data_IF_207805541553
#
_entry.id   IF_207805541553
#
_cell.length_a   1.000
_cell.length_b   1.000
_cell.length_c   1.000
_cell.angle_alpha   90.00
_cell.angle_beta   90.00
_cell.angle_gamma   90.00
#
_symmetry.space_group_name_H-M   'P 1'
#
loop_
_entity.id
_entity.type
_entity.pdbx_description
1 polymer ?
#
# COMPACT_ATOMS: atom_id res chain seq x y z
N UNK A 1 16.37 -14.13 2.34
CA UNK A 1 16.47 -14.62 1.31
C UNK A 1 15.69 -14.64 0.32
N UNK A 2 15.39 -14.55 -0.30
CA UNK A 2 14.49 -14.26 -1.67
C UNK A 2 13.41 -16.16 -1.60
N UNK A 3 12.50 -16.12 -0.97
CA UNK A 3 11.52 -17.71 -0.82
C UNK A 3 10.65 -17.15 -1.93
N UNK A 4 10.63 -16.83 -2.50
CA UNK A 4 9.58 -16.50 -3.63
C UNK A 4 9.79 -15.87 -5.05
N UNK A 5 9.79 -16.67 -5.87
CA UNK A 5 9.67 -16.12 -7.35
C UNK A 5 9.04 -16.69 -8.29
N UNK A 6 8.56 -15.31 -9.03
CA UNK A 6 7.35 -15.42 -10.84
C UNK A 6 8.29 -16.17 -11.80
N UNK A 7 8.32 -16.97 -12.54
CA UNK A 7 8.63 -17.81 -13.27
C UNK A 7 7.60 -17.98 -14.67
N UNK A 8 8.16 -18.43 -15.86
CA UNK A 8 7.28 -18.74 -16.90
C UNK A 8 7.06 -20.58 -16.84
N UNK A 9 6.16 -20.99 -16.85
CA UNK A 9 6.42 -22.42 -17.40
C UNK A 9 6.62 -22.73 -18.94
N UNK A 10 7.86 -23.49 -19.00
CA UNK A 10 8.05 -23.45 -20.87
C UNK A 10 7.62 -25.34 -21.32
N UNK A 11 7.76 -25.41 -22.14
CA UNK A 11 7.44 -27.01 -22.93
C UNK A 11 8.38 -27.84 -22.43
N UNK A 12 8.40 -28.92 -21.69
CA UNK A 12 9.18 -30.37 -21.52
C UNK A 12 8.61 -31.39 -22.10
N UNK A 13 9.07 -31.43 -23.65
CA UNK A 13 8.60 -32.87 -23.68
C UNK A 13 6.79 -32.18 -23.96
N UNK A 14 6.27 -33.78 -22.95
CA UNK A 14 4.62 -33.89 -22.82
C UNK A 14 4.30 -33.29 -21.63
N UNK A 15 4.85 -32.37 -20.83
CA UNK A 15 4.88 -32.08 -19.28
C UNK A 15 5.74 -30.21 -19.93
N UNK A 16 5.53 -29.76 -18.69
CA UNK A 16 5.48 -28.36 -18.35
C UNK A 16 6.66 -28.24 -17.46
N UNK A 17 7.96 -27.22 -17.72
CA UNK A 17 9.20 -26.96 -17.02
C UNK A 17 9.13 -25.49 -16.26
N UNK A 18 9.57 -25.76 -15.25
CA UNK A 18 9.87 -24.35 -14.61
C UNK A 18 11.47 -24.24 -14.19
N UNK A 19 12.54 -23.33 -14.57
CA UNK A 19 13.73 -22.79 -13.97
C UNK A 19 13.59 -22.52 -12.65
N UNK A 20 14.13 -22.59 -11.58
CA UNK A 20 14.16 -21.83 -10.77
C UNK A 20 15.78 -21.84 -10.28
N UNK A 21 15.81 -20.94 -9.57
CA UNK A 21 17.31 -20.54 -8.71
C UNK A 21 18.10 -21.37 -8.81
N UNK A 22 19.58 -21.61 -9.15
CA UNK A 22 20.52 -23.07 -8.52
C UNK A 22 20.46 -22.75 -6.89
N UNK A 23 20.51 -21.98 -5.96
CA UNK A 23 20.37 -21.72 -4.71
C UNK A 23 19.58 -22.67 -3.76
N UNK A 24 18.31 -22.90 -5.30
CA UNK A 24 16.68 -23.48 -4.22
C UNK A 24 17.41 -25.15 -5.03
N UNK A 25 18.56 -26.09 -5.30
CA UNK A 25 18.83 -27.04 -5.99
C UNK A 25 18.70 -27.92 -4.69
N UNK A 26 17.82 -28.81 -4.69
CA UNK A 26 17.76 -30.09 -3.80
C UNK A 26 16.66 -29.34 -2.76
N UNK A 27 16.01 -28.75 -3.11
CA UNK A 27 14.75 -28.08 -1.94
C UNK A 27 13.28 -28.34 -2.44
N UNK A 28 12.32 -28.50 -1.34
CA UNK A 28 11.29 -28.92 -1.75
C UNK A 28 10.85 -27.31 -1.91
N UNK A 29 9.61 -27.08 -3.60
CA UNK A 29 9.23 -26.20 -3.48
C UNK A 29 7.60 -26.23 -3.59
N UNK A 30 6.54 -25.19 -3.61
CA UNK A 30 5.39 -25.12 -4.00
C UNK A 30 5.08 -24.06 -5.24
N UNK A 31 4.46 -25.12 -6.10
CA UNK A 31 4.30 -24.61 -7.57
C UNK A 31 2.63 -24.49 -7.57
N UNK A 32 2.38 -22.51 -7.81
CA UNK A 32 1.49 -22.65 -8.04
C UNK A 32 0.86 -21.72 -9.13
N UNK A 33 -0.35 -22.04 -10.01
CA UNK A 33 -0.53 -21.52 -11.08
C UNK A 33 -1.26 -20.25 -10.83
N UNK A 34 -0.79 -19.39 -11.29
CA UNK A 34 -1.38 -17.67 -11.66
C UNK A 34 -2.13 -17.79 -12.35
N UNK A 35 -4.00 -17.37 -12.04
CA UNK A 35 -4.96 -17.35 -12.79
C UNK A 35 -5.28 -15.87 -13.42
N UNK A 36 -6.02 -15.82 -14.66
CA UNK A 36 -6.39 -14.58 -15.38
C UNK A 36 -6.57 -14.07 -14.21
N UNK A 37 -6.21 -12.62 -13.56
CA UNK A 37 -5.87 -11.88 -12.47
C UNK A 37 -5.46 -10.68 -12.32
N UNK A 38 -5.57 -9.66 -11.38
CA UNK A 38 -5.01 -8.69 -11.77
C UNK A 38 -3.55 -8.97 -11.39
N UNK A 39 -3.35 -10.06 -10.76
CA UNK A 39 -1.91 -10.62 -10.51
C UNK A 39 -1.00 -10.85 -11.57
N UNK A 40 -1.91 -11.35 -12.73
CA UNK A 40 -1.35 -11.40 -14.20
C UNK A 40 -0.34 -10.58 -14.97
N UNK A 41 -1.97 -9.57 -14.47
CA UNK A 41 -1.51 -8.31 -16.26
C UNK A 41 -0.74 -7.41 -14.80
N UNK A 42 -0.72 -7.70 -13.50
CA UNK A 42 0.46 -6.94 -13.07
C UNK A 42 1.73 -7.17 -13.12
N UNK A 43 2.08 -8.55 -13.55
CA UNK A 43 3.24 -9.28 -13.81
C UNK A 43 3.52 -9.31 -15.48
N UNK A 44 2.52 -8.47 -16.18
CA UNK A 44 3.15 -8.77 -17.40
C UNK A 44 3.70 -7.67 -17.22
N UNK A 45 2.94 -6.37 -16.92
CA UNK A 45 3.20 -4.75 -16.49
C UNK A 45 4.74 -4.51 -16.12
N UNK A 46 5.38 -5.74 -15.09
CA UNK A 46 6.18 -5.64 -14.45
C UNK A 46 7.25 -5.80 -15.31
N UNK A 47 7.13 -7.13 -16.45
CA UNK A 47 8.02 -7.78 -17.24
C UNK A 47 8.48 -6.61 -18.39
N UNK A 48 7.44 -5.96 -18.69
CA UNK A 48 8.08 -5.07 -19.99
C UNK A 48 8.47 -4.10 -19.51
N UNK A 49 8.75 -3.90 -18.33
CA UNK A 49 9.99 -2.72 -17.59
C UNK A 49 10.83 -3.34 -16.95
N UNK A 50 11.41 -4.39 -17.30
CA UNK A 50 12.38 -5.15 -16.61
C UNK A 50 12.65 -4.71 -15.17
N UNK A 51 11.45 -5.14 -14.32
CA UNK A 51 11.45 -5.17 -12.82
C UNK A 51 11.46 -5.80 -12.10
N UNK A 52 10.94 -7.19 -12.79
CA UNK A 52 10.75 -8.82 -12.25
C UNK A 52 11.52 -8.76 -11.07
N UNK A 53 12.98 -8.82 -11.89
CA UNK A 53 14.48 -9.54 -10.82
C UNK A 53 14.40 -8.21 -9.84
N UNK A 54 13.98 -7.68 -9.52
CA UNK A 54 14.41 -6.64 -8.28
C UNK A 54 13.28 -7.14 -7.21
N UNK A 55 12.41 -7.49 -7.51
CA UNK A 55 10.76 -7.29 -6.09
C UNK A 55 11.36 -8.50 -5.53
N UNK A 56 11.14 -7.81 -4.23
CA UNK A 56 11.10 -8.80 -2.92
C UNK A 56 9.97 -9.23 -2.46
N UNK A 57 8.63 -8.64 -2.66
CA UNK A 57 7.04 -8.51 -2.57
C UNK A 57 6.48 -7.76 -3.24
N UNK A 58 5.10 -8.22 -3.15
CA UNK A 58 4.19 -7.43 -4.12
C UNK A 58 2.73 -7.67 -2.69
N UNK A 59 2.09 -6.80 -3.16
CA UNK A 59 0.99 -6.52 -2.17
C UNK A 59 -0.18 -5.51 -3.01
N UNK A 60 -1.61 -6.44 -3.11
CA UNK A 60 -2.97 -5.28 -3.54
C UNK A 60 -2.78 -4.32 -1.90
N UNK A 61 -3.40 -3.28 -2.29
CA UNK A 61 -3.68 -2.03 -1.55
C UNK A 61 -5.29 -1.43 -1.95
N UNK A 62 -5.39 -0.65 -1.07
CA UNK A 62 -6.65 0.12 -1.54
C UNK A 62 -7.91 -0.49 -1.29
N UNK A 63 -8.94 0.10 -2.29
CA UNK A 63 -10.51 -0.33 -2.25
C UNK A 63 -10.63 -1.90 -2.91
N UNK A 64 -9.49 -2.35 -3.46
CA UNK A 64 -9.56 -3.79 -4.28
C UNK A 64 -8.75 -4.45 -3.35
N UNK A 65 -7.97 -4.07 -2.68
CA UNK A 65 -7.70 -5.02 -1.29
C UNK A 65 -8.90 -5.49 -0.39
N UNK A 66 -9.84 -4.20 -0.09
CA UNK A 66 -10.67 -4.38 1.22
C UNK A 66 -12.25 -4.54 0.63
N UNK A 67 -12.17 -5.02 -1.23
CA UNK A 67 -13.16 -5.45 -1.50
C UNK A 67 -14.45 -4.05 -1.55
N UNK A 68 -14.22 -3.09 -1.60
CA UNK A 68 -14.74 -1.30 -1.97
C UNK A 68 -14.67 -0.71 -3.30
N UNK A 69 -14.08 -1.92 -4.21
CA UNK A 69 -13.85 -1.20 -5.68
C UNK A 69 -14.98 -1.27 -6.38
N UNK A 70 -15.13 -0.03 -7.17
CA UNK A 70 -16.21 0.60 -8.17
C UNK A 70 -15.46 0.54 -9.30
N UNK A 71 -16.19 0.56 -10.14
CA UNK A 71 -15.64 0.12 -11.65
C UNK A 71 -14.58 0.97 -12.03
N UNK A 72 -15.04 2.68 -11.09
CA UNK A 72 -14.12 3.53 -11.22
C UNK A 72 -12.75 3.60 -10.58
N UNK A 73 -12.46 2.50 -9.78
CA UNK A 73 -11.60 2.16 -8.65
C UNK A 73 -9.74 2.22 -9.77
N UNK A 74 -8.66 2.44 -9.08
CA UNK A 74 -7.54 2.27 -9.06
C UNK A 74 -7.08 1.25 -8.70
N UNK A 75 -6.52 -0.01 -9.28
CA UNK A 75 -6.26 -0.75 -8.73
C UNK A 75 -4.56 -0.28 -7.50
N UNK A 76 -4.56 -0.27 -6.35
CA UNK A 76 -3.06 -0.02 -5.56
C UNK A 76 -2.33 -0.82 -5.43
N UNK A 77 -0.94 -1.20 -5.88
CA UNK A 77 0.25 -2.27 -5.92
C UNK A 77 1.17 -1.42 -4.88
N UNK A 78 1.68 -1.94 -3.98
CA UNK A 78 2.84 -1.55 -2.99
C UNK A 78 3.71 -2.60 -3.63
N UNK A 79 4.96 -2.51 -3.76
CA UNK A 79 6.04 -3.36 -4.47
C UNK A 79 7.25 -3.06 -3.59
N UNK A 80 7.75 -3.84 -2.36
CA UNK A 80 9.13 -4.10 -2.20
C UNK A 80 9.98 -4.48 -3.17
N UNK A 81 11.02 -3.35 -3.00
CA UNK A 81 12.42 -4.12 -4.15
C UNK A 81 13.53 -4.18 -3.14
N UNK A 82 14.58 -4.67 -4.17
CA UNK A 82 15.98 -4.49 -3.56
C UNK A 82 16.35 -3.19 -3.28
N UNK A 83 16.59 -2.38 -4.45
CA UNK A 83 17.00 -0.63 -4.72
C UNK A 83 16.14 0.15 -5.54
N UNK A 84 15.05 -0.24 -5.63
CA UNK A 84 14.35 0.43 -7.22
C UNK A 84 12.98 1.42 -5.84
N UNK A 85 13.16 2.72 -6.15
CA UNK A 85 11.84 3.75 -5.45
C UNK A 85 11.04 4.51 -6.58
N UNK A 86 10.16 4.16 -7.51
CA UNK A 86 9.19 4.25 -8.52
C UNK A 86 7.72 4.41 -8.12
N UNK A 87 7.35 5.78 -8.84
CA UNK A 87 6.21 5.44 -8.80
C UNK A 87 5.58 5.30 -10.51
N UNK A 88 4.84 4.08 -10.49
CA UNK A 88 4.15 3.75 -12.56
C UNK A 88 2.68 3.97 -12.36
N UNK A 89 1.82 4.54 -13.16
CA UNK A 89 0.64 4.24 -13.54
C UNK A 89 0.67 4.15 -15.13
N UNK A 90 -0.33 3.15 -15.13
CA UNK A 90 -0.71 2.18 -16.34
C UNK A 90 -2.26 1.79 -16.26
N UNK A 91 -3.30 2.46 -17.02
CA UNK A 91 -4.06 1.64 -17.45
C UNK A 91 -5.02 2.19 -15.74
N UNK A 92 -5.28 0.92 -15.19
CA UNK A 92 -5.99 1.12 -13.73
C UNK A 92 -5.10 1.18 -12.49
N UNK A 93 -3.95 1.07 -12.99
CA UNK A 93 -2.77 0.47 -12.23
C UNK A 93 -2.20 1.53 -11.86
N UNK A 94 -2.28 1.45 -10.09
CA UNK A 94 -1.41 2.83 -9.51
C UNK A 94 -0.04 1.95 -8.69
N UNK A 95 1.08 1.61 -9.37
CA UNK A 95 1.81 1.32 -8.75
C UNK A 95 3.02 2.06 -7.74
N UNK A 96 2.98 1.59 -6.79
CA UNK A 96 4.43 2.33 -5.95
C UNK A 96 5.33 1.30 -5.82
N UNK A 97 6.91 1.22 -6.15
CA UNK A 97 8.41 0.56 -5.89
C UNK A 97 8.29 1.34 -4.81
N UNK A 98 9.08 0.59 -3.60
CA UNK A 98 9.75 1.31 -2.67
C UNK A 98 11.06 -0.04 -1.99
N UNK A 99 12.02 0.66 -2.41
CA UNK A 99 13.34 -0.10 -2.13
C UNK A 99 12.98 -0.57 -0.20
N UNK A 100 13.85 -1.88 -0.25
CA UNK A 100 13.74 -2.34 1.58
C UNK A 100 14.04 -1.32 2.76
N UNK A 101 15.23 -0.65 2.30
CA UNK A 101 15.71 -0.11 2.81
C UNK A 101 15.09 1.36 3.82
N UNK A 102 14.63 2.06 2.72
CA UNK A 102 13.57 2.94 2.71
C UNK A 102 12.71 2.66 3.14
N UNK A 103 11.52 1.39 2.74
CA UNK A 103 10.47 0.94 3.61
C UNK A 103 10.81 0.68 4.83
N UNK A 104 11.44 0.32 5.22
CA UNK A 104 11.91 0.03 6.36
C UNK A 104 12.11 1.07 7.98
N UNK A 105 12.76 2.01 7.33
CA UNK A 105 13.00 3.46 7.90
C UNK A 105 11.48 4.19 7.51
N UNK A 106 10.69 4.23 6.66
CA UNK A 106 9.41 4.57 6.79
C UNK A 106 7.99 4.25 7.18
N UNK A 107 8.01 3.06 7.41
CA UNK A 107 6.77 2.07 7.89
C UNK A 107 6.41 2.75 9.11
N UNK A 108 7.35 3.08 10.20
CA UNK A 108 6.82 3.51 11.43
C UNK A 108 6.61 5.10 11.72
N UNK A 109 6.84 5.39 10.37
CA UNK A 109 6.84 6.97 10.10
C UNK A 109 5.99 7.67 9.66
N UNK A 110 4.99 6.61 9.34
CA UNK A 110 4.12 7.15 8.14
C UNK A 110 2.44 6.40 8.42
N UNK A 111 1.73 7.07 9.28
CA UNK A 111 0.65 6.48 9.06
C UNK A 111 -0.25 5.96 7.74
N UNK A 112 -0.13 7.04 7.08
CA UNK A 112 -0.75 6.00 5.46
C UNK A 112 -0.20 4.85 5.53
N UNK A 113 0.99 4.35 5.14
CA UNK A 113 1.98 3.66 5.13
C UNK A 113 1.71 2.14 5.32
N UNK A 114 1.43 2.45 6.86
CA UNK A 114 1.51 1.80 8.41
C UNK A 114 -0.24 1.21 7.79
N UNK A 115 -1.25 1.96 8.13
CA UNK A 115 -2.89 1.49 7.34
C UNK A 115 -3.01 0.78 5.71
N UNK A 116 -2.35 1.43 4.84
CA UNK A 116 -2.03 0.91 3.54
C UNK A 116 -1.50 -0.58 3.77
N UNK A 117 -0.60 -1.01 4.75
CA UNK A 117 -0.26 -2.13 5.07
C UNK A 117 -0.79 -3.43 6.20
N UNK A 118 -1.64 -2.84 6.84
CA UNK A 118 -2.55 -2.94 7.44
C UNK A 118 -4.12 -4.16 7.03
N UNK A 119 -4.10 -3.03 6.00
CA UNK A 119 -5.58 -3.70 4.93
C UNK A 119 -4.51 -4.43 3.38
N UNK A 120 -3.29 -4.33 3.41
CA UNK A 120 -2.92 -5.16 1.97
C UNK A 120 -2.98 -6.57 2.23
N UNK A 121 -3.25 -7.09 0.92
CA UNK A 121 -3.00 -8.49 0.86
C UNK A 121 -2.13 -8.56 -0.03
N UNK A 122 -1.67 -10.33 0.05
CA UNK A 122 -0.30 -10.36 -0.45
C UNK A 122 -0.62 -11.12 -1.74
N UNK A 123 -0.03 -10.68 -2.97
CA UNK A 123 0.44 -11.31 -4.40
C UNK A 123 1.75 -12.27 -4.48
N UNK A 124 2.68 -11.75 -4.09
CA UNK A 124 3.93 -12.30 -3.41
C UNK A 124 4.34 -12.37 -2.79
N UNK A 125 4.83 -12.89 -1.67
CA UNK A 125 5.77 -13.19 -0.13
C UNK A 125 4.93 -12.75 0.90
N UNK A 126 3.85 -13.39 1.27
CA UNK A 126 2.67 -12.86 2.33
C UNK A 126 3.40 -13.32 3.81
N UNK A 127 4.89 -13.67 3.86
CA UNK A 127 5.50 -13.66 5.26
C UNK A 127 6.50 -12.31 5.39
N UNK A 128 6.51 -11.92 3.87
CA UNK A 128 6.93 -10.25 4.68
C UNK A 128 6.00 -9.37 4.98
N UNK A 129 4.71 -9.93 4.20
CA UNK A 129 3.28 -8.76 4.75
C UNK A 129 3.20 -9.16 5.93
N UNK A 130 3.18 -10.60 6.45
CA UNK A 130 2.64 -11.01 7.68
C UNK A 130 3.93 -10.26 8.98
N UNK A 131 5.43 -10.08 8.53
CA UNK A 131 6.19 -9.64 9.21
C UNK A 131 6.11 -7.46 9.60
N UNK A 132 5.67 -7.35 8.29
CA UNK A 132 5.71 -6.04 7.95
C UNK A 132 4.07 -5.54 8.90
N UNK A 133 2.92 -6.19 9.07
CA UNK A 133 1.79 -6.21 10.00
C UNK A 133 2.23 -6.31 11.22
N UNK A 134 2.82 -7.01 11.57
CA UNK A 134 3.17 -7.49 12.98
C UNK A 134 4.34 -6.09 13.45
N UNK A 135 5.23 -5.71 12.60
CA UNK A 135 5.95 -4.22 12.83
C UNK A 135 5.05 -2.92 13.48
N UNK A 136 3.88 -3.04 12.30
CA UNK A 136 3.44 -1.65 12.44
C UNK A 136 2.30 -1.29 13.66
N UNK A 137 2.51 -2.45 14.67
CA UNK A 137 1.70 -2.53 15.80
C UNK A 137 2.45 -1.83 16.89
N UNK A 138 3.57 -1.73 16.35
CA UNK A 138 5.05 -0.75 17.39
C UNK A 138 5.18 0.56 17.05
N UNK A 139 4.08 1.21 16.03
CA UNK A 139 3.82 2.40 15.31
C UNK A 139 3.75 4.06 16.99
N UNK A 140 4.66 4.37 16.73
CA UNK A 140 4.77 5.82 17.34
C UNK A 140 3.09 6.77 17.42
N UNK A 141 2.23 6.30 17.68
CA UNK A 141 1.06 7.18 17.59
C UNK A 141 0.60 8.44 17.96
N UNK A 142 1.78 8.99 19.41
CA UNK A 142 1.78 10.21 20.13
C UNK A 142 2.57 11.42 19.22
N UNK A 143 3.53 10.87 18.47
CA UNK A 143 3.95 12.21 17.33
C UNK A 143 3.12 12.21 15.96
N UNK A 144 2.31 11.40 16.11
CA UNK A 144 1.44 12.06 14.86
C UNK A 144 0.22 12.99 15.19
N UNK A 145 -0.38 12.31 16.50
CA UNK A 145 -1.20 13.20 16.98
C UNK A 145 -0.96 14.36 17.39
N UNK A 146 0.17 14.83 17.77
CA UNK A 146 0.73 15.71 18.33
C UNK A 146 1.08 17.14 16.61
N UNK A 147 1.25 16.17 15.46
CA UNK A 147 2.19 16.67 14.42
C UNK A 147 0.11 17.20 13.82
N UNK A 148 -0.65 16.55 13.99
CA UNK A 148 -2.32 16.75 14.01
C UNK A 148 -2.84 17.47 14.07
N UNK A 149 -2.56 17.67 15.42
CA UNK A 149 -3.24 19.03 16.55
C UNK A 149 -2.37 20.26 15.97
N UNK A 150 -0.95 20.25 15.96
CA UNK A 150 -0.07 21.49 15.13
C UNK A 150 -0.77 21.86 13.86
N UNK A 151 -1.30 21.04 12.88
CA UNK A 151 -1.62 21.42 11.63
C UNK A 151 -3.55 22.09 11.78
N UNK A 152 -4.06 21.13 12.72
CA UNK A 152 -5.42 21.57 12.56
C UNK A 152 -5.32 23.20 13.44
N UNK A 153 -4.58 23.55 14.46
CA UNK A 153 -4.25 24.79 14.83
C UNK A 153 -3.89 25.85 13.68
N UNK A 154 -3.04 25.52 12.63
CA UNK A 154 -2.98 26.11 11.69
C UNK A 154 -3.82 26.46 10.78
N UNK A 155 -4.59 25.55 10.11
CA UNK A 155 -5.84 25.65 9.52
C UNK A 155 -7.08 26.35 10.13
N UNK A 156 -7.16 26.35 11.61
CA UNK A 156 -7.90 26.71 12.22
C UNK A 156 -7.55 28.58 12.09
N UNK A 157 -6.61 29.07 12.39
CA UNK A 157 -5.79 29.96 12.04
C UNK A 157 -6.41 30.96 10.47
N UNK A 158 -6.32 30.39 9.20
CA UNK A 158 -6.72 30.42 7.88
C UNK A 158 -8.19 30.60 8.28
N UNK A 159 -9.07 29.98 8.34
CA UNK A 159 -10.41 29.75 8.58
C UNK A 159 -10.77 31.27 9.24
N UNK A 160 -10.21 31.73 10.58
CA UNK A 160 -10.32 32.49 11.29
C UNK A 160 -10.12 33.97 10.64
N UNK A 161 -8.98 34.15 9.85
CA UNK A 161 -8.69 35.21 9.30
C UNK A 161 -9.92 35.48 7.97
N UNK A 162 -9.91 33.95 7.17
CA UNK A 162 -10.77 34.15 6.14
C UNK A 162 -12.36 34.74 5.84
N UNK A 163 -12.78 34.14 7.93
CA UNK A 163 -14.33 34.98 8.34
C UNK A 163 -13.80 36.20 8.91
N UNK A 164 -12.72 36.74 9.69
CA UNK A 164 -12.51 38.09 9.80
C UNK A 164 -12.83 39.01 8.10
N UNK A 165 -11.97 39.08 7.13
CA UNK A 165 -12.50 39.49 5.72
C UNK A 165 -13.49 39.36 5.32
N UNK A 166 -14.36 37.87 5.45
CA UNK A 166 -15.64 38.53 5.12
C UNK A 166 -15.27 37.31 3.77
N UNK A 167 -14.61 36.61 3.98
CA UNK A 167 -14.38 35.68 2.51
C UNK A 167 -14.16 34.50 2.95
N UNK A 168 -14.78 33.28 1.72
CA UNK A 168 -15.22 32.11 2.03
C UNK A 168 -13.69 31.24 2.28
N UNK A 169 -13.66 30.48 3.29
CA UNK A 169 -12.23 29.61 3.49
C UNK A 169 -12.37 28.72 2.15
N UNK A 170 -11.20 28.87 1.96
CA UNK A 170 -10.20 28.31 0.78
C UNK A 170 -10.74 26.65 0.62
N UNK A 171 -10.94 26.03 -0.33
CA UNK A 171 -10.90 24.57 -0.40
C UNK A 171 -9.68 24.08 -0.27
N UNK A 172 -8.74 24.39 -0.05
CA UNK A 172 -6.78 23.90 0.09
C UNK A 172 -7.05 23.37 2.02
N UNK A 173 -7.77 24.37 2.27
CA UNK A 173 -7.42 24.57 3.68
C UNK A 173 -8.84 23.46 3.90
N UNK A 174 -10.34 23.58 3.59
CA UNK A 174 -11.10 22.32 3.73
C UNK A 174 -10.63 21.28 3.83
N UNK A 175 -10.04 20.83 2.49
CA UNK A 175 -9.20 19.76 2.37
C UNK A 175 -8.22 19.35 3.66
N UNK A 176 -7.28 20.02 3.22
CA UNK A 176 -6.70 19.90 4.59
C UNK A 176 -7.07 19.44 6.15
N UNK A 177 -7.76 20.10 6.84
CA UNK A 177 -8.76 19.08 7.81
C UNK A 177 -9.44 18.37 7.20
N UNK A 178 -10.20 17.63 6.13
CA UNK A 178 -10.84 16.39 6.50
C UNK A 178 -9.25 15.39 6.02
N UNK A 179 -7.90 15.97 5.52
CA UNK A 179 -6.60 15.01 5.31
C UNK A 179 -6.41 14.83 7.15
N UNK A 180 -6.60 15.55 7.99
CA UNK A 180 -6.41 15.60 9.68
C UNK A 180 -7.54 14.52 9.98
N UNK A 181 -8.90 14.51 9.74
CA UNK A 181 -9.85 13.95 10.08
C UNK A 181 -9.51 12.44 9.95
N UNK A 182 -8.88 12.10 8.66
CA UNK A 182 -8.57 11.08 8.32
C UNK A 182 -7.45 10.31 8.46
N UNK A 183 -6.36 10.93 9.21
CA UNK A 183 -5.01 10.66 9.77
C UNK A 183 -5.44 10.13 11.09
N UNK A 184 -6.90 11.07 11.67
CA UNK A 184 -7.28 10.62 13.10
C UNK A 184 -8.47 9.12 13.02
N UNK A 185 -9.06 8.75 11.97
CA UNK A 185 -9.41 7.77 11.95
C UNK A 185 -8.88 6.51 11.37
N UNK A 186 -7.47 6.58 10.67
CA UNK A 186 -6.77 6.00 10.31
C UNK A 186 -6.19 5.01 11.68
N UNK A 187 -5.32 6.09 12.43
CA UNK A 187 -5.16 6.36 13.88
C UNK A 187 -6.07 5.11 14.64
N UNK A 188 -7.43 5.47 14.66
CA UNK A 188 -8.09 4.86 15.25
C UNK A 188 -8.35 3.16 14.61
N UNK A 189 -8.39 3.34 13.42
CA UNK A 189 -8.27 2.03 13.09
C UNK A 189 -6.78 1.22 12.84
N UNK A 190 -6.18 1.92 13.22
CA UNK A 190 -4.78 0.83 13.65
C UNK A 190 -4.76 0.62 15.25
N UNK A 191 -4.62 1.47 16.30
CA UNK A 191 -5.25 0.89 17.19
C UNK A 191 -6.01 -0.33 18.09
N UNK A 192 -7.31 -0.11 17.10
CA UNK A 192 -8.02 -1.39 17.01
C UNK A 192 -8.31 -2.80 15.99
N UNK A 193 -7.18 -2.86 15.56
CA UNK A 193 -6.77 -3.28 14.46
C UNK A 193 -7.69 -3.71 13.93
N UNK A 194 -8.56 -2.82 13.26
CA UNK A 194 -9.47 -2.57 11.93
C UNK A 194 -8.96 -2.21 10.80
N UNK A 195 -9.18 -2.92 9.52
CA UNK A 195 -9.22 -2.06 8.32
C UNK A 195 -10.17 -1.06 8.07
N UNK A 196 -9.38 0.10 7.66
CA UNK A 196 -10.00 1.28 7.36
C UNK A 196 -11.24 1.33 5.95
N UNK A 197 -12.08 1.65 6.15
CA UNK A 197 -13.30 1.81 5.23
C UNK A 197 -13.43 3.00 5.06
N UNK A 198 -13.86 3.19 3.42
CA UNK A 198 -14.19 4.64 3.08
C UNK A 198 -15.53 5.31 3.42
N UNK A 199 -16.69 3.96 3.60
CA UNK A 199 -17.80 4.47 4.00
C UNK A 199 -18.18 4.70 5.40
N UNK A 200 -17.02 4.13 6.54
CA UNK A 200 -17.32 4.35 7.61
C UNK A 200 -16.65 5.62 7.87
N UNK A 201 -15.40 6.27 7.06
CA UNK A 201 -14.89 7.66 7.06
C UNK A 201 -16.18 8.54 6.42
N UNK A 202 -16.81 8.47 5.45
CA UNK A 202 -17.84 9.55 5.04
C UNK A 202 -18.74 9.21 6.69
N UNK A 203 -19.61 8.49 7.16
CA UNK A 203 -20.30 7.95 7.95
C UNK A 203 -19.97 9.14 9.46
N UNK A 204 -18.51 9.03 9.39
CA UNK A 204 -17.85 9.69 10.62
C UNK A 204 -17.79 11.22 10.16
N UNK A 205 -17.96 11.57 9.44
CA UNK A 205 -17.68 13.41 8.58
C UNK A 205 -19.05 13.72 8.88
N UNK A 206 -20.10 13.22 8.41
CA UNK A 206 -21.36 13.43 8.37
C UNK A 206 -22.29 13.75 9.55
N UNK A 207 -21.58 13.25 10.69
CA UNK A 207 -21.95 13.20 12.26
C UNK A 207 -21.93 14.68 12.91
#
# INVERSE_FOLDING_TARGET
MKNEVIKQAFKLGNSAGVLLPIEWKDRKVVIKLIDRSISLELIEILEEKDLLKNIIGIFLAGSYARGEETEASDIDILIITDNIDRKIKTGKYEIVLISKDKFEKSILKSIYLASLINEAKAILNGDLLKYCKNKIQSISIKNHINEIKSMTKINEGFVDIDGELGEKVLDETLYSLVLRLRELYLIECLKNSKIPSNKDFIDLIKR
#
